data_IF_866872704736
#
_entry.id   IF_866872704736
#
_cell.length_a   1.000
_cell.length_b   1.000
_cell.length_c   1.000
_cell.angle_alpha   90.00
_cell.angle_beta   90.00
_cell.angle_gamma   90.00
#
_symmetry.space_group_name_H-M   'P 1'
#
loop_
_entity.id
_entity.type
_entity.pdbx_description
1 polymer ?
#
# COMPACT_ATOMS: atom_id res chain seq x y z
N UNK A 1 25.73 24.55 -21.45
CA UNK A 1 24.41 23.86 -21.66
C UNK A 1 23.89 22.73 -21.79
N UNK A 2 24.77 21.56 -22.47
CA UNK A 2 24.27 20.51 -21.63
C UNK A 2 24.58 19.91 -20.48
N UNK A 3 25.63 20.81 -20.35
CA UNK A 3 26.05 20.48 -18.63
C UNK A 3 24.94 20.80 -17.78
N UNK A 4 24.02 21.33 -17.86
CA UNK A 4 22.57 21.66 -17.15
C UNK A 4 22.20 20.86 -17.43
N UNK A 5 21.62 20.05 -18.22
CA UNK A 5 20.44 19.33 -18.78
C UNK A 5 21.34 17.54 -18.37
N UNK A 6 22.29 17.52 -18.45
CA UNK A 6 23.07 15.94 -17.76
C UNK A 6 22.66 16.31 -16.47
N UNK A 7 23.19 17.58 -15.75
CA UNK A 7 22.81 17.20 -14.28
C UNK A 7 21.90 17.20 -13.80
N UNK A 8 20.68 17.89 -14.36
CA UNK A 8 18.94 17.78 -14.19
C UNK A 8 18.39 16.35 -14.66
N UNK A 9 18.83 15.92 -15.52
CA UNK A 9 18.83 14.98 -15.48
C UNK A 9 18.89 13.22 -14.67
N UNK A 10 20.11 13.60 -14.22
CA UNK A 10 21.17 12.59 -12.94
C UNK A 10 20.04 13.01 -12.07
N UNK A 11 19.87 13.47 -11.65
CA UNK A 11 19.44 14.18 -10.48
C UNK A 11 17.90 13.39 -10.36
N UNK A 12 17.33 14.03 -11.60
CA UNK A 12 15.92 13.49 -11.87
C UNK A 12 15.89 12.05 -11.36
N UNK A 13 16.46 11.13 -12.13
CA UNK A 13 17.07 9.54 -11.89
C UNK A 13 16.98 9.24 -10.52
N UNK A 14 18.01 10.18 -9.78
CA UNK A 14 17.95 9.62 -8.27
C UNK A 14 17.17 9.70 -7.75
N UNK A 15 16.46 10.81 -7.89
CA UNK A 15 15.14 11.01 -7.32
C UNK A 15 13.15 9.98 -7.58
N UNK A 16 13.83 9.66 -9.02
CA UNK A 16 13.19 9.06 -9.52
C UNK A 16 13.00 7.43 -8.77
N UNK A 17 14.39 7.11 -8.77
CA UNK A 17 14.37 5.63 -7.87
C UNK A 17 13.60 6.10 -6.42
N UNK A 18 14.43 6.97 -5.97
CA UNK A 18 13.60 6.93 -4.47
C UNK A 18 12.80 7.05 -4.55
N UNK A 19 11.70 8.31 -5.83
CA UNK A 19 9.94 8.12 -5.38
C UNK A 19 10.02 6.55 -5.38
N UNK A 20 10.41 6.09 -6.67
CA UNK A 20 9.49 4.51 -7.02
C UNK A 20 9.79 3.95 -5.33
N UNK A 21 11.10 3.76 -4.79
CA UNK A 21 10.96 3.26 -3.38
C UNK A 21 10.54 3.12 -2.68
N UNK A 22 9.86 4.33 -2.16
CA UNK A 22 9.11 5.11 -1.56
C UNK A 22 7.49 4.80 -1.60
N UNK A 23 7.60 4.64 -3.07
CA UNK A 23 6.04 4.30 -3.14
C UNK A 23 6.00 3.04 -3.22
N UNK A 24 7.05 2.15 -3.84
CA UNK A 24 6.91 0.61 -3.57
C UNK A 24 6.63 -0.12 -1.76
N UNK A 25 7.06 0.88 -0.73
CA UNK A 25 7.42 0.52 0.26
C UNK A 25 6.26 1.16 0.92
N UNK A 26 5.41 2.41 0.54
CA UNK A 26 3.70 2.84 0.55
C UNK A 26 2.84 1.69 0.17
N UNK A 27 2.95 1.23 -1.03
CA UNK A 27 2.18 0.09 -1.65
C UNK A 27 2.15 -0.76 -1.24
N UNK A 28 3.06 -1.46 -0.43
CA UNK A 28 3.21 -2.25 0.18
C UNK A 28 2.44 -2.24 1.89
N UNK A 29 2.63 -1.06 2.49
CA UNK A 29 1.91 -0.96 3.95
C UNK A 29 1.09 -0.56 3.33
N UNK A 30 -0.02 0.00 2.55
CA UNK A 30 -0.95 -0.08 2.49
C UNK A 30 -2.40 -1.31 2.00
N UNK A 31 -1.36 -1.84 0.86
CA UNK A 31 -1.79 -3.66 0.86
C UNK A 31 -2.30 -4.36 2.25
N UNK A 32 -0.89 -4.33 2.35
CA UNK A 32 -1.17 -4.98 3.92
C UNK A 32 -2.05 -4.49 4.93
N UNK A 33 -2.07 -3.43 5.42
CA UNK A 33 -3.50 -2.81 6.03
C UNK A 33 -4.56 -2.94 5.22
N UNK A 34 -4.89 -3.06 3.89
CA UNK A 34 -6.34 -3.56 3.81
C UNK A 34 -6.52 -4.81 3.49
N UNK A 35 -5.41 -5.86 3.61
CA UNK A 35 -5.76 -7.41 3.55
C UNK A 35 -5.93 -7.46 4.95
N UNK A 36 -5.23 -6.88 6.10
CA UNK A 36 -5.20 -7.12 7.21
C UNK A 36 -7.08 -6.81 7.99
N UNK A 37 -7.71 -5.31 6.76
CA UNK A 37 -8.70 -5.05 7.54
C UNK A 37 -9.99 -5.67 7.01
N UNK A 38 -9.94 -6.35 5.97
CA UNK A 38 -10.74 -7.50 5.20
C UNK A 38 -10.93 -8.09 5.74
N UNK A 39 -9.38 -9.13 5.92
CA UNK A 39 -9.90 -10.73 7.20
C UNK A 39 -10.81 -10.22 7.82
N UNK A 40 -9.84 -9.09 8.87
CA UNK A 40 -11.10 -8.58 10.09
C UNK A 40 -12.42 -8.55 9.93
N UNK A 41 -12.71 -7.93 8.35
CA UNK A 41 -13.90 -8.15 8.24
C UNK A 41 -14.52 -9.28 8.01
N UNK A 42 -14.38 -9.78 7.17
CA UNK A 42 -14.31 -11.51 6.98
C UNK A 42 -14.80 -12.15 8.58
N UNK A 43 -13.90 -11.97 9.17
CA UNK A 43 -14.16 -12.83 10.33
C UNK A 43 -15.00 -12.11 11.48
N UNK A 44 -15.26 -11.02 11.82
CA UNK A 44 -16.27 -10.30 12.00
C UNK A 44 -17.67 -10.54 11.40
N UNK A 45 -17.78 -10.97 9.97
CA UNK A 45 -18.94 -11.51 9.85
C UNK A 45 -19.08 -12.79 9.67
N UNK A 46 -18.30 -13.61 9.99
CA UNK A 46 -18.43 -15.27 10.07
C UNK A 46 -18.74 -14.90 11.62
N UNK A 47 -18.58 -14.35 12.64
CA UNK A 47 -18.77 -14.74 13.87
C UNK A 47 -20.30 -13.95 14.51
N UNK A 48 -20.66 -12.90 13.38
CA UNK A 48 -22.02 -12.43 13.14
C UNK A 48 -22.97 -13.58 12.85
N UNK A 49 -22.58 -14.33 11.70
CA UNK A 49 -23.29 -15.38 11.10
C UNK A 49 -23.62 -16.63 11.97
N UNK A 50 -22.98 -16.62 12.84
CA UNK A 50 -22.56 -17.75 13.51
C UNK A 50 -23.37 -17.46 14.99
N UNK A 51 -23.59 -16.11 15.53
CA UNK A 51 -24.18 -15.92 16.34
C UNK A 51 -25.68 -15.66 16.06
N UNK A 52 -25.98 -15.23 14.78
CA UNK A 52 -27.58 -14.69 14.53
C UNK A 52 -28.54 -15.65 14.84
N UNK A 53 -28.08 -16.95 13.84
CA UNK A 53 -28.76 -17.65 14.02
C UNK A 53 -29.52 -18.54 15.50
N UNK A 54 -28.14 -18.51 16.13
CA UNK A 54 -28.47 -18.79 17.71
C UNK A 54 -29.78 -17.69 18.52
N UNK A 55 -29.56 -16.28 17.64
CA UNK A 55 -30.63 -15.55 18.74
C UNK A 55 -32.07 -15.48 17.94
N UNK A 56 -32.05 -16.86 17.32
CA UNK A 56 -33.69 -17.29 16.84
C UNK A 56 -33.93 -18.18 18.06
#
# INVERSE_FOLDING_TARGET
MNDTQTQPQADEQVNALEVINGLSAEIARLTQRAIIAEVRCADLEARLAAAAPASK
#
